data_IF_095319135915
#
_entry.id   IF_095319135915
#
_cell.length_a   1.000
_cell.length_b   1.000
_cell.length_c   1.000
_cell.angle_alpha   90.00
_cell.angle_beta   90.00
_cell.angle_gamma   90.00
#
_symmetry.space_group_name_H-M   'P 1'
#
loop_
_entity.id
_entity.type
_entity.pdbx_description
1 polymer ?
#
# COMPACT_ATOMS: atom_id res chain seq x y z
N UNK A 1 -68.68 49.98 44.39
CA UNK A 1 -68.42 49.51 42.59
C UNK A 1 -67.43 48.43 43.05
N UNK A 2 -67.53 47.02 42.93
CA UNK A 2 -67.01 45.86 42.00
C UNK A 2 -67.58 44.95 41.13
N UNK A 3 -67.81 45.60 39.78
CA UNK A 3 -68.15 44.98 39.04
C UNK A 3 -67.25 44.17 38.20
N UNK A 4 -66.54 42.62 38.68
CA UNK A 4 -65.50 42.16 38.33
C UNK A 4 -66.86 41.09 37.76
N UNK A 5 -67.30 41.26 36.09
CA UNK A 5 -67.51 40.52 35.56
C UNK A 5 -66.93 39.12 34.97
N UNK A 6 -67.60 38.14 34.98
CA UNK A 6 -67.16 37.06 34.92
C UNK A 6 -66.48 35.83 35.90
N UNK A 7 -66.85 36.04 37.33
CA UNK A 7 -66.11 35.12 38.58
C UNK A 7 -67.33 33.93 38.94
N UNK A 8 -68.10 33.75 38.34
CA UNK A 8 -68.79 32.76 38.60
C UNK A 8 -68.03 31.31 38.29
N UNK A 9 -68.38 29.87 38.76
CA UNK A 9 -67.47 29.10 38.38
C UNK A 9 -68.12 28.41 37.05
N UNK A 10 -69.44 28.54 36.37
CA UNK A 10 -69.73 28.52 35.05
C UNK A 10 -69.18 28.92 34.16
N UNK A 11 -68.64 30.37 34.39
CA UNK A 11 -67.99 31.28 33.80
C UNK A 11 -66.53 30.95 33.56
N UNK A 12 -65.94 30.56 34.43
CA UNK A 12 -64.39 29.79 34.55
C UNK A 12 -64.30 28.25 33.44
N UNK A 13 -65.62 27.77 33.81
CA UNK A 13 -65.44 26.14 33.27
C UNK A 13 -65.56 26.99 31.48
N UNK A 14 -66.55 27.81 30.79
CA UNK A 14 -66.17 27.71 29.96
C UNK A 14 -65.46 28.53 29.00
N UNK A 15 -64.66 29.21 30.17
CA UNK A 15 -63.82 30.61 29.31
C UNK A 15 -62.31 29.17 28.85
N UNK A 16 -62.54 28.34 30.34
CA UNK A 16 -60.99 27.35 30.24
C UNK A 16 -60.96 26.18 28.79
N UNK A 17 -62.70 25.88 28.63
CA UNK A 17 -63.37 25.24 27.26
C UNK A 17 -62.57 26.00 26.17
N UNK A 18 -63.30 27.22 25.62
CA UNK A 18 -62.98 28.21 25.18
C UNK A 18 -61.02 28.08 24.97
N UNK A 19 -60.37 28.23 25.88
CA UNK A 19 -58.98 28.70 25.87
C UNK A 19 -58.28 27.22 25.31
N UNK A 20 -58.80 26.08 26.01
CA UNK A 20 -58.45 24.89 25.03
C UNK A 20 -58.39 24.39 24.12
N UNK A 21 -60.01 25.05 23.62
CA UNK A 21 -60.24 24.94 21.52
C UNK A 21 -59.57 25.97 21.05
N UNK A 22 -58.69 27.21 21.21
CA UNK A 22 -57.93 27.99 20.83
C UNK A 22 -56.89 27.46 20.98
N UNK A 23 -56.17 26.90 21.79
CA UNK A 23 -54.48 26.11 21.40
C UNK A 23 -54.58 24.99 21.16
N UNK A 24 -55.35 23.88 20.95
CA UNK A 24 -55.87 23.27 20.02
C UNK A 24 -56.10 23.31 18.76
N UNK A 25 -56.72 24.26 18.36
CA UNK A 25 -56.39 25.37 16.92
C UNK A 25 -55.50 25.85 16.74
N UNK A 26 -54.23 26.17 17.47
CA UNK A 26 -53.41 26.41 17.08
C UNK A 26 -52.45 25.33 16.52
N UNK A 27 -52.64 23.87 16.94
CA UNK A 27 -51.73 23.08 17.19
C UNK A 27 -52.08 22.14 15.81
N UNK A 28 -51.77 23.15 14.56
CA UNK A 28 -51.67 22.45 13.29
C UNK A 28 -50.28 22.10 13.21
N UNK A 29 -50.25 20.65 11.81
CA UNK A 29 -48.88 20.17 11.83
C UNK A 29 -48.63 21.54 10.80
N UNK A 30 -46.90 21.92 10.83
CA UNK A 30 -46.73 22.07 9.93
C UNK A 30 -46.44 21.80 8.36
N UNK A 31 -46.75 22.30 6.87
CA UNK A 31 -47.13 21.87 6.06
C UNK A 31 -45.68 21.12 5.47
N UNK A 32 -45.55 20.02 4.74
CA UNK A 32 -44.72 18.72 4.81
C UNK A 32 -43.65 19.63 3.77
N UNK A 33 -42.33 20.46 4.07
CA UNK A 33 -41.80 21.77 2.92
C UNK A 33 -41.47 20.83 1.94
N UNK A 34 -41.51 20.14 0.93
CA UNK A 34 -40.88 19.86 -0.12
C UNK A 34 -39.44 20.46 -0.29
N UNK A 35 -38.37 20.07 -0.81
CA UNK A 35 -37.04 20.49 -1.09
C UNK A 35 -37.62 20.86 -2.71
N UNK A 36 -37.76 22.47 -2.89
CA UNK A 36 -37.78 23.07 -4.46
C UNK A 36 -36.97 22.41 -5.58
N UNK A 37 -35.51 22.18 -4.98
CA UNK A 37 -34.31 21.66 -5.37
C UNK A 37 -33.68 20.28 -5.36
N UNK A 38 -34.68 19.17 -5.29
CA UNK A 38 -34.30 17.78 -4.88
C UNK A 38 -34.05 17.23 -6.15
N UNK A 39 -34.34 17.92 -7.31
CA UNK A 39 -33.67 17.23 -8.66
C UNK A 39 -32.52 17.56 -8.59
N UNK A 40 -32.01 18.93 -8.31
CA UNK A 40 -30.45 19.30 -8.54
C UNK A 40 -29.59 18.85 -7.44
N UNK A 41 -30.06 18.47 -6.34
CA UNK A 41 -28.89 17.74 -5.42
C UNK A 41 -28.42 16.29 -6.12
N UNK A 42 -29.35 15.42 -6.84
CA UNK A 42 -28.96 14.18 -7.36
C UNK A 42 -27.88 14.65 -8.42
N UNK A 43 -27.95 15.70 -9.48
CA UNK A 43 -26.92 16.13 -10.47
C UNK A 43 -25.68 16.48 -9.72
N UNK A 44 -25.81 17.31 -8.15
CA UNK A 44 -24.49 17.67 -7.98
C UNK A 44 -23.53 16.38 -7.01
N UNK A 45 -24.56 15.49 -6.35
CA UNK A 45 -24.08 14.30 -6.16
C UNK A 45 -23.52 13.19 -6.99
N UNK A 46 -23.61 13.42 -8.28
CA UNK A 46 -23.35 12.68 -9.23
C UNK A 46 -22.02 13.23 -9.63
N UNK A 47 -21.59 14.44 -9.75
CA UNK A 47 -20.93 15.35 -10.40
C UNK A 47 -19.91 15.45 -9.13
N UNK A 48 -20.16 15.10 -8.15
CA UNK A 48 -18.92 14.82 -7.08
C UNK A 48 -18.86 13.51 -7.05
N UNK A 49 -19.77 12.65 -7.28
CA UNK A 49 -19.21 11.09 -7.23
C UNK A 49 -18.35 11.34 -8.59
N UNK A 50 -18.22 11.39 -9.46
CA UNK A 50 -17.99 11.40 -10.87
C UNK A 50 -16.36 12.08 -10.09
N UNK A 51 -16.19 12.69 -10.38
CA UNK A 51 -14.71 13.65 -9.51
C UNK A 51 -14.11 12.86 -8.74
N UNK A 52 -14.85 12.30 -7.60
CA UNK A 52 -14.16 10.99 -6.72
C UNK A 52 -13.65 9.98 -7.50
N UNK A 53 -14.39 9.49 -8.41
CA UNK A 53 -13.87 8.37 -9.16
C UNK A 53 -12.70 8.98 -9.76
N UNK A 54 -12.47 10.02 -10.33
CA UNK A 54 -11.20 10.76 -11.28
C UNK A 54 -10.29 10.62 -10.65
N UNK A 55 -10.23 11.18 -9.34
CA UNK A 55 -9.27 11.58 -8.54
C UNK A 55 -9.20 10.02 -8.31
N UNK A 56 -9.56 8.67 -7.60
CA UNK A 56 -9.25 7.45 -7.76
C UNK A 56 -8.28 7.26 -8.76
N UNK A 57 -8.77 7.20 -9.45
CA UNK A 57 -8.39 6.64 -10.93
C UNK A 57 -6.71 7.01 -11.05
N UNK A 58 -6.89 8.03 -11.18
CA UNK A 58 -5.61 9.06 -10.92
C UNK A 58 -4.33 8.55 -10.31
N UNK A 59 -4.94 8.01 -8.61
CA UNK A 59 -4.18 7.95 -7.47
C UNK A 59 -4.03 6.67 -7.38
N UNK A 60 -4.55 6.28 -8.07
CA UNK A 60 -4.41 4.06 -8.78
C UNK A 60 -3.34 3.78 -9.45
N UNK A 61 -3.89 4.53 -10.59
CA UNK A 61 -2.08 4.86 -12.05
C UNK A 61 -0.76 5.63 -11.39
N UNK A 62 -0.65 6.58 -10.33
CA UNK A 62 0.35 7.13 -9.33
C UNK A 62 0.71 5.87 -8.90
N UNK A 63 -0.01 4.97 -8.11
CA UNK A 63 0.51 4.31 -7.15
C UNK A 63 0.75 2.75 -8.01
N UNK A 64 0.33 2.15 -8.74
CA UNK A 64 0.73 1.38 -9.83
C UNK A 64 1.95 1.49 -10.46
N UNK A 65 2.68 2.58 -11.47
CA UNK A 65 3.75 3.61 -11.50
C UNK A 65 4.77 3.43 -10.23
N UNK A 66 4.31 3.51 -9.52
CA UNK A 66 5.35 3.41 -8.39
C UNK A 66 6.00 2.55 -8.15
N UNK A 67 4.95 1.42 -7.59
CA UNK A 67 4.96 -0.04 -7.69
C UNK A 67 5.85 -0.72 -8.45
N UNK A 68 5.81 -0.34 -10.01
CA UNK A 68 6.72 -0.89 -11.06
C UNK A 68 8.16 -0.42 -10.69
N UNK A 69 8.08 1.14 -10.86
CA UNK A 69 9.63 1.32 -10.59
C UNK A 69 10.50 1.19 -9.53
N UNK A 70 9.42 0.68 -8.20
CA UNK A 70 9.98 0.10 -6.95
C UNK A 70 10.73 -1.24 -7.62
N UNK A 71 10.02 -2.12 -8.36
CA UNK A 71 9.99 -3.25 -8.44
C UNK A 71 11.56 -3.54 -9.57
N UNK A 72 11.17 -2.62 -10.52
CA UNK A 72 12.60 -2.42 -11.79
C UNK A 72 13.79 -1.83 -10.55
N UNK A 73 13.80 -1.03 -9.91
CA UNK A 73 14.81 -0.77 -8.69
C UNK A 73 15.49 -1.81 -7.98
N UNK A 74 14.77 -2.77 -7.72
CA UNK A 74 15.28 -4.37 -6.45
C UNK A 74 15.73 -4.67 -7.89
N UNK A 75 14.81 -4.60 -8.80
CA UNK A 75 15.74 -5.69 -10.06
C UNK A 75 16.83 -5.19 -10.55
N UNK A 76 16.74 -4.03 -10.66
CA UNK A 76 18.21 -3.27 -11.29
C UNK A 76 19.41 -3.82 -10.02
N UNK A 77 19.09 -3.41 -8.86
CA UNK A 77 20.39 -3.84 -7.04
C UNK A 77 20.90 -5.16 -7.60
N UNK A 78 19.58 -6.43 -7.92
CA UNK A 78 20.09 -7.48 -7.77
C UNK A 78 20.46 -8.02 -8.90
N UNK A 79 20.73 -7.05 -10.38
CA UNK A 79 21.31 -7.64 -11.57
C UNK A 79 22.49 -6.86 -11.42
N UNK A 80 22.55 -5.99 -10.48
CA UNK A 80 24.13 -4.93 -10.22
C UNK A 80 25.14 -6.27 -9.45
N UNK A 81 24.67 -6.88 -8.37
CA UNK A 81 25.14 -7.48 -7.11
C UNK A 81 25.47 -8.73 -8.01
N UNK A 82 24.89 -9.51 -8.86
CA UNK A 82 24.67 -10.66 -9.16
C UNK A 82 26.23 -10.23 -10.72
N UNK A 83 26.25 -9.05 -11.13
CA UNK A 83 27.72 -8.83 -12.13
C UNK A 83 28.82 -8.92 -11.18
N UNK A 84 28.72 -8.22 -10.10
CA UNK A 84 29.28 -7.43 -8.53
C UNK A 84 30.45 -9.50 -8.51
N UNK A 85 29.23 -9.73 -7.97
CA UNK A 85 29.84 -11.33 -7.91
C UNK A 85 30.63 -11.78 -8.71
N UNK A 86 30.24 -12.06 -9.82
CA UNK A 86 30.99 -13.27 -10.74
C UNK A 86 32.06 -12.08 -11.49
N UNK A 87 32.16 -10.74 -11.14
CA UNK A 87 33.40 -10.32 -11.24
C UNK A 87 34.70 -10.49 -10.70
N UNK A 88 33.89 -10.51 -9.12
CA UNK A 88 35.07 -11.31 -8.01
C UNK A 88 35.77 -12.42 -8.00
N UNK A 89 34.26 -13.06 -8.33
CA UNK A 89 34.38 -15.19 -8.12
C UNK A 89 35.91 -15.04 -10.05
N UNK A 90 35.43 -14.53 -11.03
CA UNK A 90 36.41 -14.35 -12.15
C UNK A 90 37.55 -13.83 -11.55
N UNK A 91 37.87 -12.82 -10.72
CA UNK A 91 39.00 -12.18 -10.82
C UNK A 91 39.99 -13.24 -9.75
N UNK A 92 39.46 -13.75 -8.77
CA UNK A 92 39.72 -14.93 -7.58
C UNK A 92 40.21 -16.14 -8.42
N UNK A 93 39.33 -16.90 -9.39
CA UNK A 93 39.69 -17.31 -10.20
C UNK A 93 40.90 -17.13 -10.96
N UNK A 94 40.87 -16.10 -11.59
CA UNK A 94 42.40 -15.48 -12.70
C UNK A 94 43.62 -15.51 -11.56
N UNK A 95 43.49 -15.20 -10.26
CA UNK A 95 44.90 -15.29 -9.52
C UNK A 95 44.95 -16.42 -9.09
N UNK A 96 44.31 -17.71 -8.36
CA UNK A 96 44.55 -19.20 -8.43
C UNK A 96 45.05 -19.70 -9.47
N UNK A 97 44.70 -19.26 -10.72
CA UNK A 97 45.54 -19.81 -11.67
C UNK A 97 47.15 -19.00 -11.60
N UNK A 98 46.93 -18.37 -11.54
CA UNK A 98 48.33 -17.71 -11.16
C UNK A 98 49.35 -18.06 -10.44
N UNK A 99 48.24 -18.03 -9.25
CA UNK A 99 48.80 -18.71 -8.14
C UNK A 99 49.59 -20.24 -8.09
N UNK A 100 48.81 -21.31 -9.01
CA UNK A 100 48.87 -22.18 -9.34
C UNK A 100 50.11 -22.26 -10.74
N UNK A 101 49.79 -21.65 -11.39
CA UNK A 101 51.30 -21.74 -12.88
C UNK A 101 52.22 -21.36 -11.99
N UNK A 102 52.77 -20.34 -10.94
CA UNK A 102 54.18 -20.04 -9.87
C UNK A 102 54.23 -21.21 -9.44
N UNK A 103 53.71 -21.67 -9.00
CA UNK A 103 53.88 -22.97 -8.37
C UNK A 103 54.48 -24.24 -8.89
N UNK A 104 53.89 -24.22 -9.94
CA UNK A 104 54.47 -25.17 -10.90
C UNK A 104 55.74 -24.93 -11.26
N UNK A 105 55.48 -23.48 -11.65
CA UNK A 105 57.15 -23.13 -12.75
C UNK A 105 58.40 -22.94 -11.74
N UNK A 106 57.60 -23.11 -10.46
CA UNK A 106 58.86 -23.19 -8.56
C UNK A 106 59.35 -24.24 -8.77
N UNK A 107 58.37 -25.36 -8.48
CA UNK A 107 58.55 -26.95 -8.73
C UNK A 107 59.24 -27.44 -9.93
N UNK A 108 58.88 -26.93 -10.98
CA UNK A 108 59.80 -26.89 -12.16
C UNK A 108 61.54 -26.67 -12.66
N UNK A 109 61.55 -25.43 -11.93
CA UNK A 109 62.86 -25.05 -11.40
C UNK A 109 63.55 -25.73 -9.87
N UNK A 110 62.52 -26.25 -9.46
CA UNK A 110 63.48 -26.85 -8.16
C UNK A 110 63.55 -28.16 -8.53
N UNK A 111 63.27 -28.90 -10.23
CA UNK A 111 63.22 -30.17 -10.63
C UNK A 111 62.53 -31.58 -10.36
N UNK A 112 61.43 -30.59 -9.30
CA UNK A 112 60.82 -31.38 -8.46
C UNK A 112 59.06 -31.49 -9.84
N UNK A 113 59.81 -32.35 -11.00
CA UNK A 113 58.83 -32.64 -11.75
C UNK A 113 57.11 -33.80 -11.31
N UNK A 114 55.91 -32.93 -10.94
CA UNK A 114 54.89 -34.36 -9.89
C UNK A 114 54.24 -34.98 -10.93
N UNK A 115 54.76 -34.91 -12.25
CA UNK A 115 53.48 -35.54 -13.75
C UNK A 115 54.87 -36.55 -14.06
N UNK A 116 55.83 -36.89 -13.83
CA UNK A 116 56.79 -38.28 -13.97
C UNK A 116 56.44 -39.41 -13.94
N UNK A 117 55.94 -40.34 -15.04
CA UNK A 117 55.62 -41.61 -14.96
C UNK A 117 56.22 -42.08 -13.77
N UNK A 118 57.10 -42.25 -13.29
CA UNK A 118 57.43 -43.14 -12.11
C UNK A 118 56.89 -42.41 -10.85
N UNK A 119 56.36 -41.67 -10.94
CA UNK A 119 55.79 -40.57 -9.55
C UNK A 119 54.28 -41.11 -9.45
N UNK A 120 53.60 -41.66 -11.00
CA UNK A 120 52.22 -42.23 -10.98
C UNK A 120 51.81 -43.64 -10.82
N UNK A 121 52.96 -44.15 -11.17
CA UNK A 121 53.76 -45.79 -10.76
C UNK A 121 53.25 -46.40 -9.20
N UNK A 122 53.99 -45.16 -8.25
CA UNK A 122 54.65 -45.15 -7.05
C UNK A 122 53.07 -44.93 -6.38
N UNK A 123 52.39 -43.82 -7.16
CA UNK A 123 51.08 -43.78 -5.87
C UNK A 123 49.93 -44.74 -6.38
N UNK A 124 50.12 -45.26 -7.50
CA UNK A 124 49.07 -46.57 -7.90
C UNK A 124 49.40 -47.95 -7.11
N UNK A 125 50.79 -48.07 -6.84
CA UNK A 125 51.25 -49.06 -6.03
C UNK A 125 51.45 -49.37 -4.79
N UNK A 126 51.17 -48.11 -4.48
CA UNK A 126 50.65 -48.03 -2.64
C UNK A 126 49.17 -48.21 -2.43
N UNK A 127 48.01 -47.87 -3.06
CA UNK A 127 46.71 -48.36 -3.14
C UNK A 127 46.64 -49.60 -3.75
N UNK A 128 47.21 -50.68 -3.79
CA UNK A 128 47.05 -52.00 -4.34
C UNK A 128 48.21 -53.00 -3.20
N UNK A 129 48.58 -52.70 -2.21
CA UNK A 129 49.09 -53.41 -1.20
C UNK A 129 48.79 -52.95 0.41
#
# INVERSE_FOLDING_TARGET
>A
MSHLKNTGFADRISSQQEAKKAMLAKFKAKPTVQDPDFDKREELRAAELEAVRAARAEAKELARLEALARQEAIMAVKRAERKERKTIEAAEMRVRKEEKAKERDELRALGKTSNSKANRAHAWGSLLG
#
